data_IF_453057213389
#
_entry.id   IF_453057213389
#
_cell.length_a   1.000
_cell.length_b   1.000
_cell.length_c   1.000
_cell.angle_alpha   90.00
_cell.angle_beta   90.00
_cell.angle_gamma   90.00
#
_symmetry.space_group_name_H-M   'P 1'
#
loop_
_entity.id
_entity.type
_entity.pdbx_description
1 polymer ?
#
# COMPACT_ATOMS: atom_id res chain seq x y z
N UNK A 1 13.22 -18.47 -18.21
CA UNK A 1 12.81 -16.32 -18.53
C UNK A 1 12.43 -16.77 -16.76
N UNK A 2 13.83 -15.41 -16.34
CA UNK A 2 13.96 -15.26 -15.16
C UNK A 2 12.46 -14.08 -14.42
N UNK A 3 12.03 -14.87 -13.39
CA UNK A 3 10.79 -14.15 -12.49
C UNK A 3 10.90 -12.43 -12.24
N UNK A 4 12.28 -12.17 -12.15
CA UNK A 4 12.96 -11.01 -11.85
C UNK A 4 12.44 -9.93 -13.40
N UNK A 5 13.02 -10.12 -14.36
CA UNK A 5 12.47 -9.83 -15.78
C UNK A 5 11.19 -9.42 -16.06
N UNK A 6 10.11 -10.55 -15.49
CA UNK A 6 8.45 -10.33 -15.67
C UNK A 6 8.05 -9.29 -14.39
N UNK A 7 8.58 -9.26 -13.25
CA UNK A 7 8.18 -8.39 -12.50
C UNK A 7 8.68 -6.83 -13.01
N UNK A 8 9.97 -7.09 -13.33
CA UNK A 8 10.37 -5.23 -13.86
C UNK A 8 9.89 -5.03 -15.21
N UNK A 9 9.45 -5.95 -16.26
CA UNK A 9 8.35 -5.30 -17.61
C UNK A 9 6.93 -5.34 -16.97
N UNK A 10 6.45 -6.52 -15.78
CA UNK A 10 4.84 -5.56 -15.36
C UNK A 10 5.17 -4.34 -14.53
N UNK A 11 6.51 -4.06 -13.56
CA UNK A 11 6.60 -2.51 -13.10
C UNK A 11 6.25 -1.79 -14.60
N UNK A 12 6.87 -2.09 -15.20
CA UNK A 12 7.14 -0.94 -16.74
C UNK A 12 5.91 -0.99 -17.81
N UNK A 13 4.77 -2.06 -17.34
CA UNK A 13 3.78 -2.30 -18.15
C UNK A 13 2.69 -0.74 -17.60
N UNK A 14 1.77 -0.40 -18.26
CA UNK A 14 1.01 0.40 -18.25
C UNK A 14 0.23 0.11 -17.29
N UNK A 15 -0.38 -1.46 -17.08
CA UNK A 15 -1.26 -2.19 -16.02
C UNK A 15 -0.18 -1.81 -14.92
N UNK A 16 0.93 -2.26 -14.79
CA UNK A 16 1.58 -2.04 -13.30
C UNK A 16 1.72 -0.48 -12.68
N UNK A 17 2.38 0.62 -14.18
CA UNK A 17 2.25 2.23 -13.57
C UNK A 17 0.77 2.35 -13.35
N UNK A 18 0.18 1.64 -13.66
CA UNK A 18 -1.76 1.84 -12.87
C UNK A 18 -1.71 1.52 -11.76
N UNK A 19 -1.58 -0.14 -11.65
CA UNK A 19 -1.34 -0.38 -10.09
C UNK A 19 0.03 0.56 -9.17
N UNK A 20 0.52 1.05 -8.93
CA UNK A 20 1.51 1.97 -8.27
C UNK A 20 1.26 3.50 -8.55
N UNK A 21 0.58 4.11 -9.46
CA UNK A 21 -0.39 5.11 -9.40
C UNK A 21 -1.33 5.36 -8.24
N UNK A 22 -2.44 4.13 -8.35
CA UNK A 22 -3.60 3.62 -7.51
C UNK A 22 -2.80 3.81 -6.01
N UNK A 23 -1.78 2.86 -6.00
CA UNK A 23 -1.36 2.53 -4.62
C UNK A 23 -0.25 4.05 -3.77
N UNK A 24 -0.05 5.02 -5.19
CA UNK A 24 0.34 5.94 -4.36
C UNK A 24 -0.76 7.18 -4.23
N UNK A 25 -1.54 7.22 -4.75
CA UNK A 25 -2.97 8.02 -4.92
C UNK A 25 -3.40 7.60 -3.18
N UNK A 26 -3.62 6.32 -3.39
CA UNK A 26 -4.45 5.82 -1.59
C UNK A 26 -3.76 5.93 -0.59
N UNK A 27 -2.02 5.97 -0.82
CA UNK A 27 -0.96 6.09 0.59
C UNK A 27 -1.55 8.06 0.66
N UNK A 28 -1.41 8.82 -0.69
CA UNK A 28 -1.30 10.15 -0.28
C UNK A 28 -2.81 10.75 0.11
N UNK A 29 -3.74 9.76 -0.15
CA UNK A 29 -5.05 10.22 0.46
C UNK A 29 -4.92 10.26 1.78
N UNK A 30 -5.79 11.55 2.82
CA UNK A 30 -5.26 11.58 4.26
C UNK A 30 -6.58 11.16 4.26
N UNK A 31 -8.10 11.07 3.87
CA UNK A 31 -8.86 10.25 4.38
C UNK A 31 -8.93 8.66 4.53
N UNK A 32 -7.67 8.16 4.02
CA UNK A 32 -7.33 6.92 4.34
C UNK A 32 -6.32 6.33 5.37
N UNK A 33 -5.71 7.87 5.49
CA UNK A 33 -4.98 8.07 6.83
C UNK A 33 -5.59 8.18 7.76
N UNK A 34 -6.64 8.60 8.13
CA UNK A 34 -7.13 8.77 9.41
C UNK A 34 -8.37 7.48 9.94
N UNK A 35 -8.12 6.64 8.68
CA UNK A 35 -8.79 5.23 8.43
C UNK A 35 -7.82 4.29 9.62
N UNK A 36 -7.01 4.46 8.59
CA UNK A 36 -5.31 3.66 8.51
C UNK A 36 -4.78 4.05 10.57
N UNK A 37 -4.72 5.64 10.70
CA UNK A 37 -4.38 5.20 12.05
C UNK A 37 -5.26 5.21 13.19
N UNK A 38 -6.81 5.11 12.90
CA UNK A 38 -7.98 5.13 13.89
C UNK A 38 -7.45 3.28 13.95
N UNK A 39 -7.62 2.33 12.65
CA UNK A 39 -7.15 1.30 12.70
C UNK A 39 -6.00 0.53 13.32
N UNK A 40 -4.86 1.13 13.21
CA UNK A 40 -3.18 1.16 13.91
C UNK A 40 -3.31 1.33 15.77
N UNK A 41 -4.19 2.54 15.68
CA UNK A 41 -4.15 3.05 17.13
C UNK A 41 -5.40 2.05 18.22
N UNK A 42 -6.28 1.04 17.35
CA UNK A 42 -7.09 0.01 17.60
C UNK A 42 -6.07 -0.89 18.16
N UNK A 43 -5.78 -1.52 17.38
CA UNK A 43 -4.85 -2.49 17.53
C UNK A 43 -3.51 -2.58 18.31
N UNK A 44 -3.04 -1.06 18.13
CA UNK A 44 -1.28 -0.78 18.91
C UNK A 44 -2.39 -0.68 20.87
N UNK A 45 -3.58 0.11 20.39
CA UNK A 45 -4.00 0.18 22.03
C UNK A 45 -4.26 -1.64 22.43
N UNK A 46 -4.68 -2.00 21.79
CA UNK A 46 -5.34 -3.96 22.50
C UNK A 46 -3.89 -4.35 22.71
N UNK A 47 -2.41 -4.11 22.62
CA UNK A 47 -1.75 -4.34 22.45
C UNK A 47 -1.16 -3.73 24.00
N UNK A 48 -1.35 -2.70 24.81
CA UNK A 48 -0.82 -1.96 25.74
C UNK A 48 -1.39 -2.60 26.76
N UNK A 49 -2.30 -3.33 26.48
CA UNK A 49 -3.06 -3.78 27.66
C UNK A 49 -2.56 -4.89 28.66
N UNK A 50 -1.53 -5.15 29.15
CA UNK A 50 -0.82 -5.82 30.15
C UNK A 50 -0.71 -5.02 31.19
#
# INVERSE_FOLDING_TARGET
MSIFKKVADFAKSPQGRRAVAQAKRYAQDPKNKEKIDRVVNKVKGRGKSH
#
